data_IF_903114903500
#
_entry.id   IF_903114903500
#
_cell.length_a   1.000
_cell.length_b   1.000
_cell.length_c   1.000
_cell.angle_alpha   90.00
_cell.angle_beta   90.00
_cell.angle_gamma   90.00
#
_symmetry.space_group_name_H-M   'P 1'
#
loop_
_entity.id
_entity.type
_entity.pdbx_description
1 polymer ?
#
# COMPACT_ATOMS: atom_id res chain seq x y z
N UNK A 1 7.81 25.26 17.99
CA UNK A 1 7.92 24.86 16.30
C UNK A 1 8.75 23.96 15.93
N UNK A 2 9.60 23.27 16.07
CA UNK A 2 10.54 22.54 15.81
C UNK A 2 10.06 21.01 16.25
N UNK A 3 9.42 20.73 16.92
CA UNK A 3 8.92 19.60 17.44
C UNK A 3 7.29 19.19 16.61
N UNK A 4 6.65 20.42 16.23
CA UNK A 4 5.11 20.28 15.38
C UNK A 4 5.59 19.67 14.01
N UNK A 5 6.44 19.91 13.51
CA UNK A 5 7.35 19.54 12.23
C UNK A 5 7.71 18.01 12.21
N UNK A 6 7.50 17.52 13.53
CA UNK A 6 8.63 16.31 13.69
C UNK A 6 7.14 15.63 13.34
N UNK A 7 5.99 15.30 14.14
CA UNK A 7 4.35 15.09 14.10
C UNK A 7 3.81 14.69 12.84
N UNK A 8 3.97 15.38 11.86
CA UNK A 8 4.29 15.57 10.61
C UNK A 8 4.85 14.22 9.75
N UNK A 9 5.96 14.23 10.07
CA UNK A 9 6.84 13.05 9.50
C UNK A 9 7.43 11.97 10.28
N UNK A 10 6.38 11.71 11.14
CA UNK A 10 6.22 10.12 11.67
C UNK A 10 4.69 9.68 11.63
N UNK A 11 3.98 9.28 10.55
CA UNK A 11 3.00 8.40 10.55
C UNK A 11 1.96 9.34 10.13
N UNK A 12 1.80 10.63 10.08
CA UNK A 12 0.60 11.37 9.51
C UNK A 12 0.76 11.50 7.94
N UNK A 13 -0.29 11.10 7.32
CA UNK A 13 -0.27 12.14 5.88
C UNK A 13 -0.79 13.35 5.50
N UNK A 14 0.30 13.80 5.07
CA UNK A 14 -0.04 15.60 4.80
C UNK A 14 -1.56 15.91 4.71
N UNK A 15 -2.00 16.96 4.78
CA UNK A 15 -3.61 17.16 4.89
C UNK A 15 -4.15 17.17 3.80
N UNK A 16 -3.55 17.36 2.31
CA UNK A 16 -4.30 17.15 1.43
C UNK A 16 -4.59 15.70 1.33
N UNK A 17 -3.67 14.44 1.27
CA UNK A 17 -3.86 13.51 1.23
C UNK A 17 -4.00 12.52 2.40
N UNK A 18 -5.10 13.02 3.35
CA UNK A 18 -5.73 12.49 4.60
C UNK A 18 -6.99 11.63 3.77
N UNK A 19 -8.01 12.21 2.48
CA UNK A 19 -8.77 11.43 1.82
C UNK A 19 -8.29 9.79 1.39
N UNK A 20 -7.02 9.51 1.50
CA UNK A 20 -6.62 8.34 1.03
C UNK A 20 -5.69 7.67 1.94
N UNK A 21 -6.18 7.91 3.12
CA UNK A 21 -5.34 7.53 4.47
C UNK A 21 -6.09 5.73 4.18
N UNK A 22 -7.19 5.50 3.71
CA UNK A 22 -7.71 4.21 3.90
C UNK A 22 -7.43 3.75 2.53
N UNK A 23 -6.99 3.88 1.68
CA UNK A 23 -5.97 3.29 0.19
C UNK A 23 -4.43 3.29 0.88
N UNK A 24 -3.87 3.91 1.73
CA UNK A 24 -2.20 3.76 1.97
C UNK A 24 -2.23 2.46 3.00
N UNK A 25 -3.12 2.30 3.81
CA UNK A 25 -3.58 0.85 4.65
C UNK A 25 -3.65 -0.46 3.77
N UNK A 26 -4.04 -0.13 2.58
CA UNK A 26 -4.09 -1.61 1.64
C UNK A 26 -2.97 -1.78 1.07
N UNK A 27 -2.18 -0.35 0.33
CA UNK A 27 -0.85 -0.75 -0.19
C UNK A 27 -0.18 -1.75 0.07
N UNK A 28 0.27 -2.00 1.63
CA UNK A 28 1.43 -2.94 2.01
C UNK A 28 1.10 -4.70 1.25
N UNK A 29 -0.27 -4.51 1.26
CA UNK A 29 -0.85 -6.03 0.54
C UNK A 29 -0.36 -6.48 -1.15
N UNK A 30 -0.21 -5.25 -1.83
CA UNK A 30 0.40 -5.79 -2.96
C UNK A 30 1.35 -6.01 -3.40
N UNK A 31 2.50 -6.52 -2.73
CA UNK A 31 3.46 -7.71 -3.12
C UNK A 31 3.02 -8.94 -3.11
N UNK A 32 2.18 -9.18 -2.24
CA UNK A 32 0.90 -10.52 -2.30
C UNK A 32 0.42 -11.06 -3.16
N UNK A 33 -0.41 -9.67 -3.38
CA UNK A 33 -1.41 -9.71 -4.69
C UNK A 33 -0.90 -9.87 -6.19
N UNK A 34 0.63 -9.40 -6.44
CA UNK A 34 1.44 -10.41 -7.18
C UNK A 34 2.18 -11.50 -7.10
N UNK A 35 2.04 -11.89 -5.91
CA UNK A 35 2.35 -13.14 -5.80
C UNK A 35 1.62 -14.37 -6.03
N UNK A 36 0.24 -13.78 -5.55
CA UNK A 36 -0.89 -14.72 -6.16
C UNK A 36 -1.19 -14.60 -7.40
N UNK A 37 -1.19 -13.31 -8.03
CA UNK A 37 -0.97 -12.99 -9.80
C UNK A 37 -0.62 -14.00 -10.66
N UNK A 38 1.04 -14.32 -9.85
CA UNK A 38 2.00 -15.58 -10.48
C UNK A 38 0.93 -17.22 -10.33
N UNK A 39 0.09 -17.51 -9.84
CA UNK A 39 -0.49 -18.54 -9.70
C UNK A 39 -2.06 -18.26 -10.49
N UNK A 40 -2.36 -16.86 -10.08
CA UNK A 40 -3.46 -17.32 -11.37
C UNK A 40 -3.09 -17.24 -12.84
N UNK A 41 -2.30 -16.79 -13.15
CA UNK A 41 -1.51 -16.80 -14.58
C UNK A 41 -1.28 -18.76 -14.43
N UNK A 42 -0.49 -19.25 -14.34
CA UNK A 42 -0.13 -20.28 -13.91
C UNK A 42 -1.25 -21.47 -14.29
N UNK A 43 -2.41 -20.85 -13.44
CA UNK A 43 -3.77 -21.94 -13.80
C UNK A 43 -4.32 -21.14 -15.03
N UNK A 44 -4.43 -20.17 -15.72
CA UNK A 44 -4.65 -19.88 -16.59
C UNK A 44 -4.18 -20.71 -17.92
N UNK A 45 -3.07 -20.75 -17.73
CA UNK A 45 -2.06 -21.64 -18.67
C UNK A 45 -2.15 -22.97 -18.41
N UNK A 46 -3.36 -23.71 -17.19
CA UNK A 46 -3.14 -25.26 -17.14
C UNK A 46 -1.97 -25.37 -16.22
N UNK A 47 -0.88 -24.93 -15.55
CA UNK A 47 0.31 -25.07 -15.57
C UNK A 47 1.24 -25.64 -16.53
N UNK A 48 0.85 -25.95 -17.64
CA UNK A 48 1.93 -25.37 -18.85
C UNK A 48 2.98 -25.10 -18.86
#
# INVERSE_FOLDING_TARGET
MFLFNLEQSIGLLPEAYLPFDPLVDVLPIIPLLFLLLAFVWQAAVKFR
#
